data_IF_034413854450
#
_entry.id   IF_034413854450
#
_cell.length_a   1.000
_cell.length_b   1.000
_cell.length_c   1.000
_cell.angle_alpha   90.00
_cell.angle_beta   90.00
_cell.angle_gamma   90.00
#
_symmetry.space_group_name_H-M   'P 1'
#
loop_
_entity.id
_entity.type
_entity.pdbx_description
1 polymer ?
#
# COMPACT_ATOMS: atom_id res chain seq x y z
N UNK A 1 -14.28 -9.10 -5.75
CA UNK A 1 -15.07 -9.15 -4.53
C UNK A 1 -15.84 -7.80 -3.93
N UNK A 2 -14.96 -7.18 -3.66
CA UNK A 2 -15.59 -6.07 -2.96
C UNK A 2 -15.14 -4.76 -2.80
N UNK A 3 -13.97 -4.58 -3.74
CA UNK A 3 -12.83 -3.59 -4.84
C UNK A 3 -11.74 -3.35 -3.46
N UNK A 4 -11.18 -4.03 -2.16
CA UNK A 4 -10.53 -3.94 -1.37
C UNK A 4 -8.77 -4.15 -1.27
N UNK A 5 -8.56 -5.10 -2.92
CA UNK A 5 -7.38 -5.08 -3.68
C UNK A 5 -7.11 -3.97 -4.35
N UNK A 6 -8.45 -3.32 -5.63
CA UNK A 6 -8.13 -2.23 -5.78
C UNK A 6 -8.26 -1.27 -5.28
N UNK A 7 -8.39 -1.11 -4.03
CA UNK A 7 -8.17 0.48 -3.03
C UNK A 7 -7.02 0.67 -2.89
N UNK A 8 -6.34 -0.90 -2.15
CA UNK A 8 -4.81 -1.11 -1.53
C UNK A 8 -4.23 -0.99 -2.86
N UNK A 9 -3.98 -1.08 -4.13
CA UNK A 9 -3.39 -0.78 -5.05
C UNK A 9 -3.28 0.72 -6.08
N UNK A 10 -4.82 1.43 -5.52
CA UNK A 10 -4.40 2.69 -6.02
C UNK A 10 -4.19 3.34 -4.92
N UNK A 11 -3.93 3.01 -3.40
CA UNK A 11 -3.41 4.03 -2.28
C UNK A 11 -1.71 3.63 -2.62
N UNK A 12 -1.16 2.42 -3.07
CA UNK A 12 0.17 2.14 -3.13
C UNK A 12 0.71 2.82 -4.21
N UNK A 13 -0.17 2.93 -5.30
CA UNK A 13 0.36 3.69 -6.57
C UNK A 13 -0.02 4.80 -6.22
N UNK A 14 -0.83 5.55 -5.68
CA UNK A 14 -1.15 7.12 -4.93
C UNK A 14 0.39 7.71 -4.38
N UNK A 15 0.81 6.92 -3.49
CA UNK A 15 2.48 7.08 -3.21
C UNK A 15 3.68 7.06 -3.65
N UNK A 16 3.46 6.54 -4.77
CA UNK A 16 4.49 6.58 -5.93
C UNK A 16 4.32 7.34 -6.83
N UNK A 17 2.87 7.65 -7.03
CA UNK A 17 2.91 9.10 -8.18
C UNK A 17 3.36 10.68 -7.25
N UNK A 18 2.78 10.32 -5.62
CA UNK A 18 3.18 11.52 -5.14
C UNK A 18 4.81 11.95 -4.70
N UNK A 19 5.64 10.41 -4.38
CA UNK A 19 6.94 10.37 -4.93
C UNK A 19 7.62 11.12 -5.85
N UNK A 20 7.11 10.88 -6.70
CA UNK A 20 8.01 11.20 -8.37
C UNK A 20 7.27 12.44 -8.41
N UNK A 21 6.04 12.48 -8.25
CA UNK A 21 5.81 14.18 -8.36
C UNK A 21 6.75 15.24 -7.65
N UNK A 22 6.57 14.77 -5.89
CA UNK A 22 7.46 15.63 -5.41
C UNK A 22 8.92 15.59 -5.68
N UNK A 23 9.83 14.65 -5.99
CA UNK A 23 11.00 14.92 -6.94
C UNK A 23 10.85 15.67 -8.04
N UNK A 24 10.06 15.52 -8.92
CA UNK A 24 9.75 16.83 -9.85
C UNK A 24 9.21 17.95 -9.51
N UNK A 25 8.80 18.26 -8.30
CA UNK A 25 8.54 20.14 -8.48
C UNK A 25 9.42 20.19 -7.35
N UNK A 26 10.91 20.00 -7.39
CA UNK A 26 11.39 20.59 -6.90
C UNK A 26 12.37 19.95 -5.76
N UNK A 27 11.66 18.55 -5.47
CA UNK A 27 12.75 17.70 -4.90
C UNK A 27 13.13 18.07 -3.66
N UNK A 28 12.45 18.79 -2.20
CA UNK A 28 12.57 19.81 -1.37
C UNK A 28 13.56 18.66 0.17
N UNK A 29 12.37 17.95 -0.28
CA UNK A 29 13.26 16.23 0.75
C UNK A 29 14.25 15.62 0.03
N UNK A 30 15.36 16.30 -0.55
CA UNK A 30 16.40 15.84 -1.08
C UNK A 30 16.66 14.20 -1.61
N UNK A 31 15.37 13.84 -1.96
CA UNK A 31 15.13 12.48 -2.46
C UNK A 31 16.47 11.58 -3.14
N UNK A 32 16.92 10.85 -3.11
CA UNK A 32 18.08 10.40 -3.88
C UNK A 32 17.37 9.59 -4.78
N UNK A 33 16.86 9.78 -5.65
CA UNK A 33 16.12 8.40 -6.89
C UNK A 33 16.45 7.03 -7.36
N UNK A 34 18.28 6.93 -6.88
CA UNK A 34 18.66 5.29 -6.90
C UNK A 34 18.37 5.07 -5.39
N UNK A 35 18.03 5.77 -4.36
CA UNK A 35 17.97 4.95 -2.97
C UNK A 35 15.77 4.64 -2.72
N UNK A 36 15.11 5.03 -3.94
CA UNK A 36 13.66 4.70 -3.88
C UNK A 36 13.59 3.27 -3.49
N UNK A 37 12.85 3.06 -2.27
CA UNK A 37 12.76 1.10 -2.16
C UNK A 37 11.10 1.54 -2.10
N UNK A 38 10.70 2.06 -2.40
CA UNK A 38 9.06 2.31 -2.74
C UNK A 38 9.00 1.67 -4.24
N UNK A 39 8.25 0.54 -4.65
CA UNK A 39 7.72 0.11 -5.58
C UNK A 39 6.00 0.32 -6.00
N UNK A 40 5.87 0.54 -7.71
CA UNK A 40 4.56 0.59 -7.63
C UNK A 40 3.80 -1.05 -7.65
N UNK A 41 2.58 -1.27 -7.88
CA UNK A 41 2.04 -2.59 -7.58
C UNK A 41 1.26 -2.70 -9.03
N UNK A 42 0.45 -3.76 -9.15
CA UNK A 42 -0.75 -4.02 -10.08
C UNK A 42 -0.81 -5.85 -9.37
N UNK A 43 -2.67 -6.19 -9.79
CA UNK A 43 -2.87 -7.50 -9.25
C UNK A 43 -2.99 -7.84 -10.28
N UNK A 44 -2.00 -8.43 -11.34
CA UNK A 44 -1.63 -9.38 -12.17
C UNK A 44 -0.32 -10.14 -11.93
N UNK A 45 -0.60 -10.88 -12.73
CA UNK A 45 0.76 -11.68 -12.85
C UNK A 45 1.58 -11.49 -14.17
N UNK A 46 2.13 -10.27 -14.20
CA UNK A 46 3.27 -9.42 -14.89
C UNK A 46 4.47 -9.65 -14.79
N UNK A 47 4.76 -10.51 -15.45
CA UNK A 47 6.57 -10.41 -15.49
C UNK A 47 7.30 -9.55 -16.07
N UNK A 48 6.74 -8.95 -16.85
CA UNK A 48 7.27 -7.58 -17.51
C UNK A 48 7.33 -6.59 -16.89
N UNK A 49 6.64 -6.17 -15.87
CA UNK A 49 7.04 -5.36 -15.16
C UNK A 49 7.55 -5.23 -13.60
N UNK A 50 8.54 -6.53 -13.85
CA UNK A 50 9.39 -6.72 -12.59
C UNK A 50 10.50 -5.53 -12.61
N UNK A 51 11.14 -5.20 -13.84
CA UNK A 51 11.86 -4.08 -13.80
C UNK A 51 11.81 -3.18 -14.85
N UNK A 52 11.72 -1.90 -14.11
CA UNK A 52 11.49 -0.95 -15.44
C UNK A 52 12.13 0.12 -15.08
N UNK A 53 12.34 1.00 -16.48
CA UNK A 53 12.88 2.65 -16.60
C UNK A 53 11.65 3.44 -16.70
N UNK A 54 11.14 4.37 -15.92
CA UNK A 54 10.04 5.50 -15.75
C UNK A 54 10.64 6.64 -15.41
N UNK A 55 9.59 7.73 -15.68
CA UNK A 55 10.07 8.94 -15.97
C UNK A 55 10.99 9.87 -17.02
N UNK A 56 10.49 8.77 -18.18
CA UNK A 56 11.11 8.74 -19.23
C UNK A 56 10.72 9.88 -20.15
N UNK A 57 11.40 10.51 -21.18
CA UNK A 57 10.76 11.64 -22.07
C UNK A 57 11.08 13.18 -21.98
N UNK A 58 10.52 13.87 -22.19
CA UNK A 58 11.29 15.72 -22.34
C UNK A 58 10.63 15.59 -20.33
N UNK A 59 11.21 17.05 -20.37
CA UNK A 59 12.05 17.82 -18.98
C UNK A 59 10.23 17.65 -18.49
N UNK A 60 9.09 17.53 -18.81
CA UNK A 60 7.60 17.71 -18.39
C UNK A 60 7.14 16.08 -17.71
N UNK A 61 8.02 15.07 -18.37
CA UNK A 61 7.36 14.09 -17.84
C UNK A 61 8.09 13.20 -16.54
N UNK A 62 9.02 13.74 -15.71
CA UNK A 62 9.60 12.94 -14.85
C UNK A 62 11.09 13.31 -15.07
N UNK A 63 11.72 12.68 -13.67
CA UNK A 63 12.75 12.24 -13.31
C UNK A 63 12.97 10.93 -13.98
N UNK A 64 14.03 10.48 -14.67
CA UNK A 64 14.17 9.07 -14.80
C UNK A 64 14.73 7.97 -14.06
N UNK A 65 14.36 7.14 -13.33
CA UNK A 65 14.80 6.28 -12.31
C UNK A 65 14.42 4.63 -12.96
N UNK A 66 15.31 3.72 -12.33
CA UNK A 66 15.00 2.36 -11.70
C UNK A 66 13.54 2.17 -11.07
N UNK A 67 12.72 1.69 -11.55
CA UNK A 67 11.74 1.19 -10.73
C UNK A 67 11.27 -0.27 -10.95
N UNK A 68 9.86 -1.06 -10.47
CA UNK A 68 9.24 -2.23 -10.79
C UNK A 68 8.06 -2.11 -10.49
N UNK A 69 7.40 -2.97 -10.48
CA UNK A 69 5.91 -3.39 -9.88
C UNK A 69 5.80 -5.05 -8.93
N UNK A 70 5.25 -4.95 -8.02
CA UNK A 70 4.84 -6.31 -7.14
C UNK A 70 3.30 -5.93 -7.80
N UNK A 71 3.31 -7.54 -7.22
CA UNK A 71 1.67 -8.04 -6.98
C UNK A 71 0.87 -7.13 -5.67
N UNK A 72 0.07 -6.40 -5.98
CA UNK A 72 -1.03 -5.79 -5.12
C UNK A 72 -0.41 -6.29 -3.32
N UNK A 73 -0.59 -7.74 -3.19
CA UNK A 73 -1.04 -8.39 -1.90
C UNK A 73 0.77 -8.57 -1.44
N UNK A 74 1.43 -8.16 -2.09
CA UNK A 74 2.66 -7.90 -1.66
C UNK A 74 3.30 -6.32 -1.09
N UNK A 75 2.51 -5.56 -1.72
CA UNK A 75 2.59 -4.29 -0.80
C UNK A 75 2.47 -4.35 0.86
N UNK A 76 3.69 -3.39 0.99
CA UNK A 76 3.46 -2.57 2.53
C UNK A 76 1.78 -2.12 2.93
N UNK A 77 1.62 -1.53 2.38
CA UNK A 77 -0.12 -1.14 2.43
C UNK A 77 -0.93 -2.58 3.07
N UNK A 78 -0.85 -3.66 2.09
CA UNK A 78 -1.85 -5.00 2.38
C UNK A 78 -1.52 -5.48 3.66
N UNK A 79 0.05 -5.37 3.94
CA UNK A 79 0.55 -5.83 5.29
C UNK A 79 -0.28 -4.45 6.67
N UNK A 80 0.06 -3.58 6.60
CA UNK A 80 -0.41 -2.15 6.83
C UNK A 80 -1.96 -2.25 7.81
N UNK A 81 -2.67 -2.81 6.16
CA UNK A 81 -4.37 -2.82 6.35
C UNK A 81 -4.39 -3.69 7.21
N UNK A 82 -3.98 -5.28 7.07
CA UNK A 82 -4.42 -6.20 7.85
C UNK A 82 -3.59 -6.33 9.53
N UNK A 83 -3.11 -4.97 9.91
CA UNK A 83 -2.49 -5.32 11.16
C UNK A 83 -3.18 -3.88 11.47
N UNK A 84 -4.05 -2.90 10.42
CA UNK A 84 -4.29 -1.76 11.44
C UNK A 84 -5.95 -2.54 12.64
N UNK A 85 -5.75 -1.58 13.73
CA UNK A 85 -7.16 -1.75 14.71
C UNK A 85 -7.83 -0.74 14.13
N UNK A 86 -7.78 0.25 13.38
CA UNK A 86 -9.12 0.74 12.88
C UNK A 86 -8.44 2.46 11.70
N UNK A 87 -9.34 3.29 11.35
CA UNK A 87 -8.63 4.07 10.62
C UNK A 87 -7.80 5.37 10.38
N UNK A 88 -7.84 5.34 12.02
CA UNK A 88 -6.56 6.02 12.44
C UNK A 88 -5.70 5.28 12.81
N UNK A 89 -5.35 4.36 13.07
CA UNK A 89 -4.17 3.31 13.44
C UNK A 89 -3.70 3.14 11.76
N UNK A 90 -4.32 2.41 11.15
CA UNK A 90 -4.17 2.80 9.56
C UNK A 90 -3.34 3.69 9.35
N UNK A 91 -4.11 4.96 9.33
CA UNK A 91 -3.35 6.48 8.89
C UNK A 91 -1.78 6.47 9.62
N UNK A 92 -1.83 5.85 10.71
CA UNK A 92 -0.33 6.36 11.10
C UNK A 92 0.16 5.25 10.69
N UNK A 93 -0.06 4.17 10.73
CA UNK A 93 1.20 2.79 10.18
C UNK A 93 1.52 3.39 8.35
N UNK A 94 0.13 3.52 7.84
CA UNK A 94 0.72 4.39 6.19
C UNK A 94 1.94 5.80 6.45
N UNK A 95 1.84 6.24 7.47
CA UNK A 95 2.47 7.75 7.30
C UNK A 95 3.98 7.05 7.40
N UNK A 96 4.53 5.96 8.68
CA UNK A 96 5.19 5.44 9.23
C UNK A 96 6.17 5.14 8.00
N UNK A 97 5.25 4.61 6.36
CA UNK A 97 5.80 3.82 5.47
C UNK A 97 7.42 4.51 5.04
N UNK A 98 8.17 3.76 4.68
CA UNK A 98 9.40 4.37 4.39
C UNK A 98 9.65 4.01 3.05
N UNK A 99 9.72 5.06 2.37
CA UNK A 99 9.48 4.88 0.73
C UNK A 99 11.03 5.19 -0.02
N UNK A 100 11.95 5.35 0.97
CA UNK A 100 13.32 5.66 0.36
C UNK A 100 13.85 6.56 1.03
N UNK A 101 15.04 7.38 0.81
CA UNK A 101 16.23 7.58 1.20
C UNK A 101 16.74 9.07 0.80
N UNK A 102 17.16 10.20 1.43
CA UNK A 102 17.97 11.36 0.79
C UNK A 102 19.06 11.13 0.57
N UNK A 103 19.83 11.98 -0.25
CA UNK A 103 21.49 12.26 -0.62
C UNK A 103 21.88 12.15 0.79
N UNK A 104 21.72 12.33 1.45
CA UNK A 104 22.31 12.48 3.01
C UNK A 104 21.97 11.07 3.92
N UNK A 105 21.60 10.05 3.20
CA UNK A 105 21.18 8.79 3.73
C UNK A 105 19.99 8.75 4.99
N UNK A 106 18.96 9.85 5.13
CA UNK A 106 18.39 10.02 6.41
C UNK A 106 16.91 8.72 5.37
N UNK A 107 15.89 8.79 6.10
CA UNK A 107 14.81 7.50 5.48
C UNK A 107 13.69 9.05 5.38
N UNK A 108 13.07 8.91 4.36
CA UNK A 108 11.89 9.46 3.86
C UNK A 108 11.23 9.13 3.91
N UNK A 109 9.68 9.30 4.65
CA UNK A 109 8.33 8.37 4.82
C UNK A 109 7.28 9.19 3.79
N UNK A 110 6.14 8.53 3.73
CA UNK A 110 4.97 8.90 3.21
C UNK A 110 4.54 9.76 3.90
N UNK A 111 4.24 10.15 5.24
CA UNK A 111 3.86 11.79 6.08
C UNK A 111 4.96 12.55 5.50
N UNK A 112 5.92 12.43 5.66
CA UNK A 112 6.71 13.60 4.68
C UNK A 112 6.49 14.10 3.79
N UNK A 113 5.58 12.85 2.67
CA UNK A 113 5.01 13.39 1.60
C UNK A 113 3.65 13.59 2.01
N UNK A 114 3.21 13.92 2.51
CA UNK A 114 1.29 14.36 3.24
C UNK A 114 0.60 13.38 2.47
N UNK A 115 1.06 12.08 2.09
CA UNK A 115 0.56 11.04 1.89
C UNK A 115 -0.77 10.45 2.35
N UNK A 116 -0.10 9.78 3.57
CA UNK A 116 -0.92 9.02 4.62
C UNK A 116 -2.47 9.67 4.47
N UNK A 117 -3.00 10.63 4.76
CA UNK A 117 -4.50 10.92 5.02
C UNK A 117 -5.26 10.75 3.58
N UNK A 118 -4.48 11.05 2.35
CA UNK A 118 -4.97 10.25 1.36
C UNK A 118 -5.42 8.59 0.98
N UNK A 119 -3.89 8.34 1.24
CA UNK A 119 -4.01 6.88 1.06
C UNK A 119 -5.61 6.40 1.83
N UNK A 120 -5.32 7.16 3.46
CA UNK A 120 -6.41 6.59 4.58
C UNK A 120 -7.85 6.59 3.39
N UNK A 121 -8.12 7.96 2.85
CA UNK A 121 -8.97 8.33 2.26
C UNK A 121 -9.65 7.46 1.88
N UNK A 122 -8.63 6.50 0.66
CA UNK A 122 -9.04 5.49 -0.74
C UNK A 122 -9.03 4.34 0.40
N UNK A 123 -8.85 3.83 1.49
CA UNK A 123 -9.35 2.74 1.89
C UNK A 123 -10.31 3.01 3.14
N UNK A 124 -11.03 4.09 3.33
CA UNK A 124 -11.91 4.13 3.59
C UNK A 124 -12.88 2.67 4.22
N UNK A 125 -13.41 2.84 2.91
CA UNK A 125 -14.56 1.31 2.70
C UNK A 125 -14.38 0.30 2.88
N UNK A 126 -12.65 0.00 2.19
CA UNK A 126 -12.03 -1.10 1.96
C UNK A 126 -11.75 -2.01 3.35
N UNK A 127 -11.66 -0.87 4.47
CA UNK A 127 -11.24 -1.07 5.60
C UNK A 127 -12.25 -2.30 6.76
N UNK A 128 -13.52 -2.25 5.85
CA UNK A 128 -14.85 -2.46 6.40
C UNK A 128 -14.66 -4.24 6.40
N UNK A 129 -14.95 -5.13 7.20
CA UNK A 129 -14.92 -6.32 6.71
C UNK A 129 -15.87 -7.16 5.71
N UNK A 130 -15.82 -7.72 5.11
CA UNK A 130 -16.96 -8.87 4.12
C UNK A 130 -17.55 -9.44 4.89
N UNK A 131 -18.80 -9.61 5.11
CA UNK A 131 -19.61 -10.85 5.56
C UNK A 131 -20.32 -11.63 4.16
N UNK A 132 -19.67 -12.78 3.96
CA UNK A 132 -20.18 -13.97 3.30
C UNK A 132 -20.89 -14.84 4.07
N UNK A 133 -21.07 -16.01 3.34
CA UNK A 133 -21.45 -17.60 3.62
C UNK A 133 -20.80 -18.69 3.18
N UNK A 134 -20.92 -19.75 4.24
CA UNK A 134 -20.41 -21.08 3.63
C UNK A 134 -21.76 -21.39 2.71
N UNK A 135 -21.67 -22.78 2.28
CA UNK A 135 -22.59 -23.98 1.56
C UNK A 135 -23.90 -23.90 2.54
N UNK A 136 -23.59 -23.91 3.87
CA UNK A 136 -24.29 -24.41 4.57
C UNK A 136 -25.05 -23.08 5.40
N UNK A 137 -24.57 -21.77 5.03
CA UNK A 137 -25.17 -20.38 5.89
C UNK A 137 -24.57 -20.14 6.55
N UNK A 138 -23.53 -20.89 7.17
CA UNK A 138 -22.70 -20.24 8.23
C UNK A 138 -21.69 -18.75 7.63
N UNK A 139 -22.28 -18.03 8.88
CA UNK A 139 -21.41 -16.85 8.42
C UNK A 139 -19.57 -16.81 8.15
N UNK A 140 -19.22 -16.07 7.33
CA UNK A 140 -17.97 -16.28 7.16
C UNK A 140 -16.98 -14.61 6.69
N UNK A 141 -16.25 -14.23 7.32
CA UNK A 141 -15.50 -12.90 7.15
C UNK A 141 -14.31 -13.09 6.35
N UNK A 142 -14.48 -12.57 4.63
CA UNK A 142 -12.93 -12.71 4.07
C UNK A 142 -12.83 -11.25 4.14
N UNK A 143 -11.59 -10.83 4.44
CA UNK A 143 -10.76 -9.45 4.81
C UNK A 143 -9.39 -9.39 4.47
N UNK A 144 -8.43 -8.64 4.00
CA UNK A 144 -7.65 -9.05 3.68
C UNK A 144 -6.64 -10.01 3.25
N UNK A 145 -5.24 -10.31 2.76
CA UNK A 145 -4.91 -11.19 2.13
C UNK A 145 -2.75 -10.99 1.80
N UNK A 146 -2.46 -10.31 2.87
CA UNK A 146 -0.68 -10.66 2.73
C UNK A 146 0.07 -11.61 2.48
N UNK A 147 0.84 -11.54 2.00
CA UNK A 147 1.68 -12.67 1.86
C UNK A 147 2.65 -13.34 2.86
N UNK A 148 2.93 -14.31 3.30
CA UNK A 148 3.17 -15.06 4.51
C UNK A 148 4.78 -15.39 4.44
N UNK A 149 5.66 -14.69 3.66
CA UNK A 149 7.02 -15.16 3.35
C UNK A 149 7.69 -13.67 3.46
N UNK A 150 6.91 -12.50 3.08
CA UNK A 150 7.36 -11.21 3.29
C UNK A 150 7.29 -10.50 4.11
N UNK A 151 5.60 -10.81 4.96
CA UNK A 151 4.81 -10.22 5.85
C UNK A 151 3.91 -11.62 6.16
N UNK A 152 2.66 -11.28 7.39
CA UNK A 152 2.56 -12.04 8.28
C UNK A 152 1.89 -13.40 7.74
N UNK A 153 0.88 -13.40 6.82
CA UNK A 153 -0.07 -14.13 5.71
C UNK A 153 -1.29 -14.70 6.45
N UNK A 154 -2.14 -13.83 7.36
CA UNK A 154 -3.23 -13.83 7.98
C UNK A 154 -4.31 -12.71 7.71
N UNK A 155 -5.17 -13.02 7.75
CA UNK A 155 -6.35 -12.11 7.11
C UNK A 155 -6.08 -10.69 8.03
N UNK A 156 -6.87 -9.79 7.96
CA UNK A 156 -7.22 -8.56 8.85
C UNK A 156 -7.24 -8.92 10.67
N UNK A 157 -6.50 -8.08 11.34
CA UNK A 157 -7.26 -7.93 12.77
C UNK A 157 -8.91 -7.30 12.48
N UNK A 158 -9.31 -6.69 12.31
CA UNK A 158 -9.86 -5.75 12.77
C UNK A 158 -11.43 -7.34 12.06
N UNK A 159 -11.22 -8.07 11.16
CA UNK A 159 -12.23 -8.82 10.76
C UNK A 159 -11.89 -10.37 11.58
N UNK A 160 -10.97 -9.95 12.21
CA UNK A 160 -10.90 -11.49 13.10
C UNK A 160 -11.54 -10.98 15.18
N UNK A 161 -10.69 -9.69 15.33
CA UNK A 161 -11.88 -8.58 16.02
C UNK A 161 -13.04 -8.61 16.40
N UNK A 162 -13.75 -8.59 15.11
CA UNK A 162 -15.26 -8.26 14.88
C UNK A 162 -16.05 -10.30 14.97
N UNK A 163 -14.92 -10.70 14.37
CA UNK A 163 -15.23 -12.08 14.78
C UNK A 163 -15.46 -12.85 15.99
N UNK A 164 -14.45 -12.16 16.86
CA UNK A 164 -14.27 -12.94 18.02
C UNK A 164 -15.31 -11.98 18.97
N UNK A 165 -16.39 -11.05 18.43
CA UNK A 165 -17.29 -10.17 19.20
C UNK A 165 -18.56 -10.66 19.32
N UNK A 166 -18.80 -11.50 17.67
CA UNK A 166 -19.98 -11.64 17.58
C UNK A 166 -20.28 -13.17 17.83
N UNK A 167 -19.26 -13.85 17.31
CA UNK A 167 -19.78 -15.54 17.76
C UNK A 167 -18.78 -16.19 18.65
N UNK A 168 -19.06 -17.34 19.30
CA UNK A 168 -18.66 -17.99 20.43
C UNK A 168 -17.08 -18.68 20.09
N UNK A 169 -16.98 -18.94 19.06
CA UNK A 169 -15.85 -19.56 17.96
C UNK A 169 -15.62 -18.84 16.52
#
# INVERSE_FOLDING_TARGET
FTGDFHAIGAANNLLAAMLDNHIKQGNELKIDAKKITWRRCIDMNDRQLRNVVDGLGGSGDGVVREDGFDITVASEVMAAFCLASDISDLKARLGRIIVGYSVAGEPITAEQLKANGAMAALLKDALKPNLVQTLEGTPAFIHGGPFANIAHGCNSVIATRMAMHFADY
#
